data_IF_725059904280
#
_entry.id   IF_725059904280
#
_cell.length_a   1.000
_cell.length_b   1.000
_cell.length_c   1.000
_cell.angle_alpha   90.00
_cell.angle_beta   90.00
_cell.angle_gamma   90.00
#
_symmetry.space_group_name_H-M   'P 1'
#
loop_
_entity.id
_entity.type
_entity.pdbx_description
1 polymer ?
#
# COMPACT_ATOMS: atom_id res chain seq x y z
N UNK A 1 -52.66 49.75 -4.81
CA UNK A 1 -52.80 48.24 -5.10
C UNK A 1 -51.33 47.38 -4.68
N UNK A 2 -51.79 46.16 -3.50
CA UNK A 2 -50.29 45.80 -2.73
C UNK A 2 -49.07 45.46 -3.50
N UNK A 3 -47.68 45.91 -3.65
CA UNK A 3 -46.61 44.92 -4.14
C UNK A 3 -47.02 43.73 -3.62
N UNK A 4 -45.82 42.47 -4.69
CA UNK A 4 -45.72 41.12 -4.15
C UNK A 4 -44.59 40.92 -4.61
N UNK A 5 -43.38 41.06 -3.88
CA UNK A 5 -42.21 41.07 -4.55
C UNK A 5 -41.57 39.41 -3.87
N UNK A 6 -41.71 38.11 -4.60
CA UNK A 6 -41.01 36.32 -4.76
C UNK A 6 -39.67 36.67 -4.30
N UNK A 7 -39.06 36.57 -2.97
CA UNK A 7 -38.05 36.07 -2.23
C UNK A 7 -37.53 34.88 -2.55
N UNK A 8 -37.15 34.50 -3.34
CA UNK A 8 -36.64 32.68 -3.61
C UNK A 8 -35.21 32.22 -2.95
N UNK A 9 -35.78 31.62 -1.76
CA UNK A 9 -34.23 31.37 -0.85
C UNK A 9 -33.74 30.23 -1.50
N UNK A 10 -32.72 29.93 -1.90
CA UNK A 10 -32.13 28.68 -2.48
C UNK A 10 -31.36 28.46 -1.13
N UNK A 11 -31.84 27.37 -0.39
CA UNK A 11 -31.13 26.53 0.50
C UNK A 11 -29.75 25.71 0.16
N UNK A 12 -28.79 26.21 -0.18
CA UNK A 12 -27.76 24.86 -0.50
C UNK A 12 -27.53 24.62 0.24
N UNK A 13 -27.83 23.03 0.71
CA UNK A 13 -27.42 22.03 0.95
C UNK A 13 -25.91 21.32 0.99
N UNK A 14 -24.93 21.89 2.00
CA UNK A 14 -23.60 21.14 1.77
C UNK A 14 -23.44 19.90 2.22
N UNK A 15 -23.45 19.08 1.40
CA UNK A 15 -23.26 17.30 1.84
C UNK A 15 -21.57 17.50 2.52
N UNK A 16 -20.80 17.28 3.50
CA UNK A 16 -20.08 16.51 3.91
C UNK A 16 -19.79 15.51 3.92
N UNK A 17 -18.66 15.08 2.51
CA UNK A 17 -17.78 14.62 2.25
C UNK A 17 -17.02 13.47 3.51
N UNK A 18 -17.13 12.96 4.16
CA UNK A 18 -15.96 12.42 4.99
C UNK A 18 -15.08 11.71 4.43
N UNK A 19 -14.04 12.46 3.83
CA UNK A 19 -12.90 11.72 3.29
C UNK A 19 -11.91 10.62 3.92
N UNK A 20 -12.32 9.43 3.83
CA UNK A 20 -12.02 7.83 4.70
C UNK A 20 -10.59 8.43 4.14
N UNK A 21 -9.74 8.69 4.94
CA UNK A 21 -8.07 9.05 4.76
C UNK A 21 -7.84 7.44 5.12
N UNK A 22 -8.07 6.23 3.88
CA UNK A 22 -7.37 5.30 3.88
C UNK A 22 -5.82 5.86 4.47
N UNK A 23 -4.91 5.09 5.31
CA UNK A 23 -4.04 5.28 5.90
C UNK A 23 -2.89 4.68 4.93
N UNK A 24 -1.50 5.52 4.83
CA UNK A 24 -0.80 4.93 3.78
C UNK A 24 -0.09 4.34 4.37
N UNK A 25 0.88 3.38 3.52
CA UNK A 25 1.84 2.53 4.33
C UNK A 25 3.06 3.85 4.86
N UNK A 26 3.86 3.42 5.59
CA UNK A 26 4.68 3.61 6.00
C UNK A 26 5.97 2.69 5.88
N UNK A 27 6.81 3.47 4.31
CA UNK A 27 7.25 2.65 3.49
C UNK A 27 8.95 2.35 4.47
N UNK A 28 8.80 0.95 4.55
CA UNK A 28 10.62 0.87 5.05
C UNK A 28 11.25 1.17 3.84
N UNK A 29 12.32 2.62 4.39
CA UNK A 29 13.65 2.10 2.94
C UNK A 29 14.22 1.44 3.69
N UNK A 30 15.20 0.38 3.34
CA UNK A 30 16.10 -0.63 3.56
C UNK A 30 17.08 0.26 2.93
N UNK A 31 18.26 0.03 4.35
CA UNK A 31 19.76 0.45 3.73
C UNK A 31 20.73 -0.23 2.68
N UNK A 32 21.12 0.00 1.46
CA UNK A 32 21.94 -1.33 1.09
C UNK A 32 23.20 -2.09 1.11
N UNK A 33 23.93 -0.83 2.11
CA UNK A 33 24.82 -1.44 2.57
C UNK A 33 25.03 -1.91 3.40
N UNK A 34 25.81 -3.73 3.99
CA UNK A 34 25.86 -4.83 4.06
C UNK A 34 25.68 -4.48 5.35
N UNK A 35 24.71 -5.10 6.58
CA UNK A 35 24.79 -5.46 7.75
C UNK A 35 24.17 -4.10 8.17
N UNK A 36 23.67 -3.47 7.38
CA UNK A 36 22.55 -2.11 7.49
C UNK A 36 21.00 -1.83 7.35
N UNK A 37 20.88 -3.05 6.21
CA UNK A 37 19.77 -2.91 5.54
C UNK A 37 18.15 -3.66 6.26
N UNK A 38 18.44 -3.99 7.70
CA UNK A 38 17.39 -4.13 8.68
C UNK A 38 16.50 -4.85 8.11
N UNK A 39 16.08 -5.63 6.82
CA UNK A 39 15.05 -6.30 6.53
C UNK A 39 15.75 -7.76 6.87
N UNK A 40 14.09 -8.67 7.50
CA UNK A 40 13.95 -9.39 7.94
C UNK A 40 14.80 -10.95 7.34
N UNK A 41 15.26 -11.77 7.41
CA UNK A 41 16.04 -12.64 7.16
C UNK A 41 15.59 -13.31 5.89
N UNK A 42 13.77 -13.61 5.86
CA UNK A 42 13.19 -14.24 4.98
C UNK A 42 12.59 -12.89 3.64
N UNK A 43 13.24 -11.83 4.17
CA UNK A 43 12.80 -10.75 2.96
C UNK A 43 14.48 -10.21 2.09
N UNK A 44 14.32 -9.60 1.23
CA UNK A 44 15.62 -9.18 0.72
C UNK A 44 15.45 -7.25 0.26
N UNK A 45 16.56 -6.73 0.55
CA UNK A 45 16.59 -5.17 0.32
C UNK A 45 16.55 -4.77 -1.11
N UNK A 46 15.29 -4.61 -1.67
CA UNK A 46 15.58 -4.16 -3.52
C UNK A 46 15.24 -3.17 -3.70
N UNK A 47 16.05 -2.08 -4.66
CA UNK A 47 16.00 -1.09 -5.83
C UNK A 47 14.92 -1.22 -6.13
N UNK A 48 14.00 -0.47 -6.42
CA UNK A 48 12.86 -0.57 -7.04
C UNK A 48 13.01 0.94 -7.97
N UNK A 49 14.04 1.35 -8.49
CA UNK A 49 14.63 2.59 -9.19
C UNK A 49 14.13 3.80 -8.78
N UNK A 50 13.15 4.14 -7.64
CA UNK A 50 13.25 4.97 -6.99
C UNK A 50 13.80 4.94 -5.46
N UNK A 51 13.72 4.17 -4.90
CA UNK A 51 13.81 4.00 -3.34
C UNK A 51 14.02 2.24 -2.95
N UNK A 52 14.74 1.86 -2.28
CA UNK A 52 14.86 0.82 -1.47
C UNK A 52 14.01 0.03 -0.62
N UNK A 53 13.25 -1.18 -0.72
CA UNK A 53 12.44 -1.65 0.12
C UNK A 53 12.81 -3.05 0.56
N UNK A 54 12.53 -3.19 1.53
CA UNK A 54 12.70 -4.89 2.21
C UNK A 54 11.17 -5.57 1.62
N UNK A 55 11.74 -6.24 0.21
CA UNK A 55 10.74 -7.54 -0.28
C UNK A 55 10.90 -8.66 0.20
N UNK A 56 9.60 -9.77 0.24
CA UNK A 56 8.98 -10.67 0.32
C UNK A 56 9.22 -11.52 -0.93
N UNK A 57 9.86 -12.60 -0.42
CA UNK A 57 10.37 -13.73 -1.84
C UNK A 57 9.08 -13.81 -2.45
N UNK A 58 9.17 -13.93 -3.51
CA UNK A 58 7.89 -14.35 -4.49
C UNK A 58 6.82 -15.40 -3.87
N UNK A 59 5.75 -14.89 -4.10
CA UNK A 59 4.44 -16.06 -3.15
C UNK A 59 4.39 -16.09 -1.94
N UNK A 60 4.79 -15.05 -1.39
CA UNK A 60 4.68 -14.77 0.28
C UNK A 60 4.75 -13.39 0.80
N UNK A 61 4.08 -13.71 1.62
CA UNK A 61 3.51 -12.41 2.45
C UNK A 61 3.37 -12.19 3.83
N UNK A 62 3.16 -11.03 4.65
CA UNK A 62 3.65 -11.03 6.24
C UNK A 62 2.74 -11.27 7.18
N UNK A 63 1.70 -11.08 6.85
CA UNK A 63 0.49 -11.14 7.74
C UNK A 63 -0.97 -11.59 6.75
N UNK A 64 -1.75 -12.73 7.36
CA UNK A 64 -2.79 -13.02 6.76
C UNK A 64 -4.13 -12.19 6.74
N UNK A 65 -3.70 -10.91 7.26
CA UNK A 65 -4.84 -9.83 7.28
C UNK A 65 -4.31 -8.78 5.89
N UNK A 66 -4.65 -9.46 4.86
CA UNK A 66 -3.93 -8.67 3.20
C UNK A 66 -4.25 -7.14 3.71
N UNK A 67 -4.97 -6.50 4.52
CA UNK A 67 -5.34 -4.83 4.49
C UNK A 67 -4.59 -4.39 5.45
N UNK A 68 -3.68 -5.84 6.23
CA UNK A 68 -2.31 -4.60 7.08
C UNK A 68 -1.35 -4.10 7.03
N UNK A 69 -2.09 -2.76 6.26
CA UNK A 69 -0.86 -1.80 5.67
C UNK A 69 0.37 -1.25 6.41
N UNK A 70 0.64 -1.79 7.90
CA UNK A 70 1.61 -1.83 9.43
C UNK A 70 2.57 -2.58 8.82
N UNK A 71 2.47 -4.19 8.07
CA UNK A 71 3.07 -5.11 8.16
C UNK A 71 3.18 -4.80 6.57
N UNK A 72 2.44 -5.09 5.78
CA UNK A 72 2.61 -5.47 4.34
C UNK A 72 1.43 -4.47 3.08
N UNK A 73 2.04 -4.32 2.23
CA UNK A 73 1.40 -3.37 1.08
C UNK A 73 2.25 -4.27 -0.52
N UNK A 74 1.61 -3.81 -1.78
CA UNK A 74 1.96 -3.76 -2.55
C UNK A 74 2.02 -3.12 -3.67
N UNK A 75 3.28 -2.25 -4.23
CA UNK A 75 3.79 -1.00 -5.30
C UNK A 75 2.88 -1.22 -6.56
N UNK A 76 2.44 -0.06 -7.02
CA UNK A 76 2.72 -0.37 -8.71
C UNK A 76 3.52 0.09 -9.08
N UNK A 77 4.89 -0.57 -9.28
CA UNK A 77 6.16 -0.12 -9.58
C UNK A 77 6.08 -1.45 -10.74
N UNK A 78 6.58 -0.88 -11.72
CA UNK A 78 6.43 -1.61 -13.38
C UNK A 78 7.60 -2.91 -13.05
N UNK A 79 7.54 -4.00 -13.24
CA UNK A 79 8.38 -5.22 -13.10
C UNK A 79 8.63 -5.94 -11.83
N UNK A 80 8.08 -5.04 -10.55
CA UNK A 80 7.53 -5.42 -9.06
C UNK A 80 6.71 -5.56 -8.35
N UNK A 81 5.45 -5.43 -9.58
CA UNK A 81 3.88 -6.00 -9.00
C UNK A 81 3.56 -6.87 -8.51
N UNK A 82 4.40 -7.92 -8.58
CA UNK A 82 4.59 -9.47 -8.07
C UNK A 82 4.81 -9.49 -6.55
N UNK A 83 5.89 -8.66 -6.19
CA UNK A 83 6.11 -8.49 -4.99
C UNK A 83 5.10 -7.94 -3.98
N UNK A 84 5.57 -8.40 -2.46
CA UNK A 84 5.23 -8.01 -1.42
C UNK A 84 5.98 -7.21 -0.85
N UNK A 85 6.02 -5.82 -0.44
CA UNK A 85 6.72 -5.15 0.16
C UNK A 85 6.49 -5.14 1.55
N UNK A 86 7.78 -5.01 2.71
CA UNK A 86 7.02 -4.62 4.03
C UNK A 86 8.30 -3.81 4.83
N UNK A 87 7.57 -3.31 6.07
CA UNK A 87 8.67 -2.71 6.94
C UNK A 87 10.11 -3.17 7.39
N UNK A 88 11.23 -2.61 7.71
CA UNK A 88 12.03 -3.63 8.22
C UNK A 88 11.75 -4.94 9.61
N UNK A 89 12.68 -5.56 9.70
CA UNK A 89 12.29 -6.32 10.67
C UNK A 89 11.07 -7.24 10.36
N UNK A 90 10.15 -6.66 9.41
CA UNK A 90 8.97 -8.02 9.17
C UNK A 90 9.55 -9.30 8.77
N UNK A 91 8.99 -10.02 9.25
CA UNK A 91 9.43 -11.16 8.75
C UNK A 91 7.43 -11.75 7.75
N UNK A 92 8.22 -12.44 6.76
CA UNK A 92 7.39 -12.88 6.01
C UNK A 92 7.31 -13.93 5.25
N UNK A 93 6.83 -14.87 5.76
CA UNK A 93 7.02 -16.58 5.52
C UNK A 93 5.34 -17.02 5.07
N UNK A 94 4.55 -16.45 5.15
CA UNK A 94 3.30 -16.54 4.67
C UNK A 94 2.74 -16.35 3.64
N UNK A 95 2.28 -18.13 2.97
CA UNK A 95 2.02 -18.37 1.54
C UNK A 95 0.96 -17.33 1.48
N UNK A 96 1.09 -16.75 -0.17
CA UNK A 96 -0.25 -16.07 -0.90
C UNK A 96 -1.29 -17.21 -1.22
N UNK A 97 -2.56 -16.40 -1.74
CA UNK A 97 -3.48 -17.30 -1.39
C UNK A 97 -2.97 -17.91 -3.16
N UNK A 98 -2.36 -17.29 -3.90
CA UNK A 98 -2.08 -18.03 -5.05
C UNK A 98 -0.69 -17.73 -5.26
N UNK A 99 0.39 -19.17 -4.87
CA UNK A 99 1.66 -18.75 -4.78
C UNK A 99 2.56 -18.87 -5.90
N UNK A 100 1.82 -19.62 -6.51
CA UNK A 100 2.48 -20.18 -8.31
C UNK A 100 2.15 -18.96 -9.20
N UNK A 101 1.19 -18.04 -8.82
CA UNK A 101 0.79 -17.24 -10.41
C UNK A 101 1.50 -16.34 -10.64
N UNK A 102 1.80 -15.86 -12.14
CA UNK A 102 2.08 -15.23 -12.87
C UNK A 102 2.16 -14.03 -12.48
N UNK A 103 2.98 -13.44 -12.48
CA UNK A 103 3.58 -11.84 -12.60
C UNK A 103 2.32 -10.89 -11.57
N UNK A 104 1.50 -10.08 -11.74
CA UNK A 104 0.67 -9.30 -11.17
C UNK A 104 -0.49 -9.90 -10.00
N UNK A 105 -0.63 -11.76 -11.06
CA UNK A 105 -1.63 -12.86 -10.60
C UNK A 105 -0.84 -13.40 -8.96
N UNK A 106 0.14 -13.31 -8.89
CA UNK A 106 0.78 -13.38 -7.51
C UNK A 106 0.91 -12.61 -6.33
N UNK A 107 0.08 -12.97 -5.30
CA UNK A 107 -0.22 -12.37 -3.94
C UNK A 107 -0.88 -11.03 -4.47
N UNK A 108 -2.16 -11.67 -5.63
CA UNK A 108 -3.22 -10.36 -5.71
C UNK A 108 -4.40 -9.75 -4.75
N UNK A 109 -4.04 -10.99 -3.67
CA UNK A 109 -4.93 -10.58 -2.57
C UNK A 109 -4.41 -9.74 -1.80
N UNK A 110 -3.00 -8.86 -1.53
CA UNK A 110 -3.20 -7.75 -1.26
C UNK A 110 -3.12 -6.91 -1.82
N UNK A 111 -3.41 -5.40 -1.47
CA UNK A 111 -3.80 -4.55 -2.55
C UNK A 111 -2.86 -4.18 -2.76
N UNK A 112 -2.56 -3.35 -4.13
CA UNK A 112 -1.73 -2.85 -4.55
C UNK A 112 -2.07 -0.98 -4.55
N UNK A 113 -0.85 -0.22 -3.66
CA UNK A 113 -0.94 1.30 -3.88
C UNK A 113 -0.18 1.53 -4.61
N UNK A 114 -0.54 3.00 -4.74
CA UNK A 114 0.03 3.88 -5.84
C UNK A 114 1.10 4.84 -5.57
N UNK A 115 1.62 5.19 -3.97
CA UNK A 115 2.55 5.96 -3.64
C UNK A 115 2.59 4.90 -2.19
N UNK A 116 3.90 5.35 -1.65
CA UNK A 116 4.64 5.52 -0.11
C UNK A 116 4.52 6.82 0.38
N UNK A 117 3.95 7.37 1.15
CA UNK A 117 3.94 8.66 1.94
C UNK A 117 5.42 8.65 1.82
N UNK A 118 6.17 10.21 1.56
CA UNK A 118 7.42 10.59 1.79
C UNK A 118 7.58 11.17 3.00
#
# INVERSE_FOLDING_TARGET
MKSISIVASLLASSSLVLSNTIPAPTCGTCNPLSGQNNCDITTSCINTGTRFHCACRAGYKASEDNNDITKQYRLNVPNYRFLVFTTESTRCDTLCDNPYGASPDLCAEVPIRNHCPV
#
